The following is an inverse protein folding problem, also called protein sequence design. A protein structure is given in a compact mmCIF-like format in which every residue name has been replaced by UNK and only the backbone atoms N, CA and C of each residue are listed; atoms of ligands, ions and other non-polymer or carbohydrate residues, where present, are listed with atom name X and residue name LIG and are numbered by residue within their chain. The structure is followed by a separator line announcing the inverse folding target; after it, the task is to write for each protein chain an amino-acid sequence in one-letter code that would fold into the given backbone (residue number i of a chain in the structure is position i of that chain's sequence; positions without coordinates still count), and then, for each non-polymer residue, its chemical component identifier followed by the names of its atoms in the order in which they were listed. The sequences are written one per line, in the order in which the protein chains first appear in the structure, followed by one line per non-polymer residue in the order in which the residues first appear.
data_IF_179660016045
#
_entry.id   IF_179660016045
#
_cell.length_a   1.000
_cell.length_b   1.000
_cell.length_c   1.000
_cell.angle_alpha   90.00
_cell.angle_beta   90.00
_cell.angle_gamma   90.00
#
_symmetry.space_group_name_H-M   'P 1'
#
loop_
_entity.id
_entity.type
_entity.pdbx_description
1 polymer ?
#
# COMPACT_ATOMS: atom_id res chain seq x y z
N UNK A 1 4.92 -25.86 -9.26
CA UNK A 1 5.07 -24.95 -10.42
C UNK A 1 5.04 -23.86 -10.60
N UNK A 2 5.10 -23.13 -9.64
CA UNK A 2 5.06 -21.64 -9.27
C UNK A 2 6.34 -21.05 -9.23
N UNK A 3 7.49 -21.53 -8.65
CA UNK A 3 8.55 -21.50 -7.79
C UNK A 3 9.94 -21.48 -8.72
N UNK A 4 9.38 -22.28 -9.65
CA UNK A 4 10.41 -22.71 -11.11
C UNK A 4 10.21 -21.34 -11.99
N UNK A 5 9.41 -20.36 -11.69
CA UNK A 5 9.26 -19.51 -12.85
C UNK A 5 9.70 -18.05 -11.97
N UNK A 6 9.84 -17.85 -11.00
CA UNK A 6 10.14 -17.10 -10.14
C UNK A 6 11.47 -17.06 -9.59
N UNK A 7 11.99 -15.57 -9.75
CA UNK A 7 13.71 -15.40 -8.95
C UNK A 7 13.88 -13.85 -8.97
N UNK A 8 14.71 -13.76 -8.19
CA UNK A 8 15.06 -12.34 -8.12
C UNK A 8 15.82 -11.57 -8.73
N UNK A 9 15.95 -11.73 -9.96
CA UNK A 9 16.33 -11.10 -11.66
C UNK A 9 15.09 -11.32 -12.78
N UNK A 10 14.05 -12.27 -12.62
CA UNK A 10 13.08 -12.63 -13.46
C UNK A 10 12.24 -11.98 -13.28
N UNK A 11 11.32 -12.30 -12.08
CA UNK A 11 9.75 -12.14 -11.42
C UNK A 11 10.18 -12.08 -10.27
N UNK A 12 9.42 -10.88 -9.62
CA UNK A 12 9.29 -10.60 -8.26
C UNK A 12 7.64 -10.40 -8.17
N UNK A 13 6.95 -11.63 -7.73
CA UNK A 13 5.56 -10.98 -7.11
C UNK A 13 5.24 -10.21 -5.86
N UNK A 14 3.83 -10.06 -6.07
CA UNK A 14 3.95 -9.15 -4.80
C UNK A 14 2.34 -9.69 -3.98
N UNK A 15 2.16 -9.02 -3.26
CA UNK A 15 -0.05 -9.70 -2.61
C UNK A 15 -0.71 -8.68 -3.15
N UNK A 16 -1.62 -9.17 -3.70
CA UNK A 16 -2.96 -8.05 -3.97
C UNK A 16 -4.32 -8.43 -3.30
N UNK A 17 -5.49 -8.13 -3.52
CA UNK A 17 -6.69 -8.52 -3.06
C UNK A 17 -6.62 -10.25 -3.10
N UNK A 18 -7.00 -10.52 -1.56
CA UNK A 18 -6.44 -12.03 -1.25
C UNK A 18 -5.60 -12.53 -0.91
N UNK A 19 -4.48 -11.62 -1.42
CA UNK A 19 -3.22 -11.83 -1.09
C UNK A 19 -2.43 -10.96 0.02
N UNK A 20 -2.50 -11.01 1.43
CA UNK A 20 -2.09 -10.54 2.34
C UNK A 20 -0.24 -11.23 2.80
N UNK A 21 -0.13 -9.81 3.41
CA UNK A 21 0.95 -10.62 4.32
C UNK A 21 1.12 -12.10 5.06
N UNK A 22 -0.16 -12.26 5.17
CA UNK A 22 -0.22 -13.86 5.48
C UNK A 22 0.26 -14.66 4.86
N UNK A 23 -0.21 -14.77 3.33
CA UNK A 23 0.07 -15.44 2.31
C UNK A 23 1.28 -15.33 1.57
N UNK A 24 1.66 -14.39 1.82
CA UNK A 24 3.19 -13.81 1.22
C UNK A 24 3.92 -14.87 2.26
N UNK A 25 3.74 -14.53 3.34
CA UNK A 25 4.56 -15.01 4.47
C UNK A 25 4.49 -16.61 3.85
N UNK A 26 3.74 -17.36 3.93
CA UNK A 26 3.25 -18.97 3.19
C UNK A 26 4.22 -19.23 2.14
N UNK A 27 3.99 -18.12 1.16
CA UNK A 27 4.55 -18.60 -0.68
C UNK A 27 5.95 -17.84 -0.08
N UNK A 28 6.49 -17.31 0.33
CA UNK A 28 7.94 -17.17 0.79
C UNK A 28 8.51 -18.23 1.37
N UNK A 29 7.70 -18.69 2.26
CA UNK A 29 8.12 -20.10 3.34
C UNK A 29 8.66 -21.68 2.13
N UNK A 30 7.32 -21.97 1.49
CA UNK A 30 7.87 -22.80 0.50
C UNK A 30 8.74 -22.51 -0.52
N UNK A 31 8.71 -21.14 -1.23
CA UNK A 31 9.60 -20.96 -1.92
C UNK A 31 11.36 -21.30 -1.90
N UNK A 32 11.09 -20.47 -0.14
CA UNK A 32 12.77 -20.77 0.34
C UNK A 32 12.99 -22.09 0.79
N UNK A 33 12.02 -22.83 1.03
CA UNK A 33 11.83 -24.15 1.21
C UNK A 33 12.53 -25.18 -0.28
N UNK A 34 11.96 -24.92 -0.83
CA UNK A 34 12.54 -25.50 -2.36
C UNK A 34 13.29 -25.17 -2.61
N UNK A 35 13.74 -24.06 -2.81
CA UNK A 35 14.96 -23.75 -3.72
C UNK A 35 16.21 -23.78 -2.58
N UNK A 36 16.69 -23.80 -1.07
CA UNK A 36 17.55 -23.55 -0.60
C UNK A 36 18.12 -22.27 -0.40
N UNK A 37 17.23 -21.11 -0.77
CA UNK A 37 17.89 -19.75 -0.86
C UNK A 37 17.27 -18.84 0.14
N UNK A 38 17.84 -17.84 0.16
CA UNK A 38 17.16 -16.19 1.14
C UNK A 38 17.38 -15.53 0.20
N UNK A 39 16.53 -15.08 -0.72
CA UNK A 39 16.77 -14.34 -1.51
C UNK A 39 15.48 -12.75 -1.79
N UNK A 40 15.60 -11.99 -2.40
CA UNK A 40 14.43 -10.73 -2.49
C UNK A 40 12.88 -11.39 -3.65
N UNK A 41 12.77 -12.78 -3.73
CA UNK A 41 12.01 -12.73 -4.70
C UNK A 41 10.21 -12.64 -4.59
N UNK A 42 9.47 -12.07 -3.38
CA UNK A 42 8.73 -11.88 -3.22
C UNK A 42 8.69 -10.44 -2.34
N UNK A 43 7.90 -9.18 -2.83
CA UNK A 43 8.13 -7.70 -1.91
C UNK A 43 6.58 -7.99 -1.19
N UNK A 44 6.60 -7.44 -0.36
CA UNK A 44 5.18 -7.51 1.08
C UNK A 44 5.86 -8.48 2.22
N UNK A 45 6.84 -8.76 2.46
CA UNK A 45 7.47 -9.85 3.11
C UNK A 45 7.47 -9.22 4.47
N UNK A 46 6.90 -9.72 5.75
CA UNK A 46 6.94 -9.33 6.90
C UNK A 46 8.17 -8.80 7.55
N UNK A 47 8.50 -7.44 8.42
CA UNK A 47 9.82 -6.99 8.56
C UNK A 47 10.85 -7.94 8.81
N UNK A 48 10.51 -9.10 9.94
CA UNK A 48 11.59 -10.00 10.64
C UNK A 48 11.77 -11.24 9.25
N UNK A 49 11.79 -11.08 7.72
CA UNK A 49 12.49 -11.63 7.13
C UNK A 49 12.36 -10.99 5.62
N UNK A 50 13.25 -9.69 5.94
CA UNK A 50 13.25 -8.78 4.79
C UNK A 50 12.22 -7.89 4.20
N UNK A 51 11.36 -7.90 4.83
CA UNK A 51 10.27 -6.84 4.59
C UNK A 51 10.43 -5.36 4.61
N UNK A 52 9.85 -3.74 4.13
CA UNK A 52 10.35 -2.99 4.50
C UNK A 52 9.51 -2.23 5.18
N UNK A 53 10.20 -1.60 5.76
CA UNK A 53 9.38 0.03 6.66
C UNK A 53 8.58 0.59 5.36
N UNK A 54 7.41 0.98 6.09
CA UNK A 54 6.95 1.82 5.38
C UNK A 54 5.76 1.59 4.23
N UNK A 55 5.95 0.54 4.23
CA UNK A 55 5.36 -1.05 3.29
C UNK A 55 3.76 -0.63 2.83
N UNK A 56 3.06 -0.30 4.04
CA UNK A 56 1.82 -0.51 4.67
C UNK A 56 1.11 0.92 4.23
N UNK A 57 2.03 1.76 4.52
CA UNK A 57 1.44 3.54 4.13
C UNK A 57 1.94 3.86 2.86
N UNK A 58 2.99 3.61 2.09
CA UNK A 58 3.64 3.64 0.83
C UNK A 58 2.69 4.38 -0.10
N UNK A 59 1.90 3.36 -0.46
CA UNK A 59 0.59 4.22 -1.63
C UNK A 59 -0.02 4.86 -1.35
N UNK A 60 -0.65 5.37 -0.33
CA UNK A 60 -1.64 6.30 0.22
C UNK A 60 -0.18 7.95 0.50
N UNK A 61 0.39 7.60 0.98
CA UNK A 61 1.77 8.36 1.18
C UNK A 61 2.45 9.01 0.15
N UNK A 62 2.68 8.17 -0.75
CA UNK A 62 3.16 8.42 -2.24
C UNK A 62 2.03 9.23 -3.43
N UNK A 63 0.73 9.09 -3.10
CA UNK A 63 -0.35 9.91 -3.72
C UNK A 63 -0.66 10.86 -3.24
N UNK A 64 -0.74 11.64 -1.94
CA UNK A 64 -0.31 12.40 -1.17
C UNK A 64 0.49 13.27 -1.66
N UNK A 65 2.11 12.75 -1.62
CA UNK A 65 3.05 13.29 -2.08
C UNK A 65 3.28 14.01 -3.62
N UNK A 66 2.42 13.05 -4.48
CA UNK A 66 2.43 13.41 -5.94
C UNK A 66 1.29 14.76 -5.86
N UNK A 67 -0.06 14.74 -5.45
CA UNK A 67 -0.96 15.62 -5.39
C UNK A 67 -0.54 17.01 -4.45
N UNK A 68 0.66 16.84 -3.45
CA UNK A 68 1.43 17.76 -3.12
C UNK A 68 2.07 18.84 -4.02
N UNK A 69 2.98 17.86 -4.96
CA UNK A 69 3.55 18.63 -6.23
C UNK A 69 2.73 19.17 -7.11
N UNK A 70 1.63 18.58 -7.53
CA UNK A 70 0.14 19.45 -8.54
C UNK A 70 -0.52 20.63 -7.68
N UNK A 71 -0.18 20.99 -6.59
CA UNK A 71 -0.38 21.78 -5.49
C UNK A 71 0.09 22.64 -5.64
N UNK A 72 1.42 22.52 -5.91
CA UNK A 72 2.44 23.32 -5.50
C UNK A 72 2.76 24.20 -7.08
N UNK A 73 2.30 23.22 -8.03
CA UNK A 73 2.36 23.91 -9.76
C UNK A 73 1.78 24.74 -9.73
N UNK A 74 0.49 25.00 -8.98
CA UNK A 74 -0.83 26.03 -9.02
C UNK A 74 -0.60 26.65 -7.85
N UNK A 75 0.31 26.85 -7.35
CA UNK A 75 1.30 27.82 -6.18
C UNK A 75 0.03 27.66 -5.32
N UNK A 76 -0.41 26.32 -4.51
CA UNK A 76 -1.39 26.27 -3.57
C UNK A 76 -0.61 25.08 -3.01
N UNK A 77 -1.02 24.71 -1.37
CA UNK A 77 -1.00 23.84 -0.38
C UNK A 77 -2.32 22.75 0.15
N UNK A 78 -1.71 22.10 1.24
CA UNK A 78 -3.00 21.66 1.60
C UNK A 78 -4.10 21.95 2.72
N UNK A 79 -3.26 23.34 2.71
CA UNK A 79 -3.39 24.05 4.32
C UNK A 79 -5.11 24.28 4.26
N UNK A 80 -6.13 23.56 4.98
CA UNK A 80 -7.63 24.04 4.94
C UNK A 80 -8.25 23.61 3.54
N UNK A 81 -7.64 22.71 2.89
CA UNK A 81 -8.42 22.48 1.45
C UNK A 81 -9.55 20.99 2.38
N UNK A 82 -10.70 20.99 1.69
CA UNK A 82 -11.89 19.99 2.08
C UNK A 82 -11.12 18.57 1.19
N UNK A 83 -11.58 16.91 1.82
CA UNK A 83 -10.65 16.40 0.79
C UNK A 83 -12.33 15.09 1.29
N UNK A 84 -12.11 14.58 0.16
CA UNK A 84 -13.08 13.79 0.05
C UNK A 84 -12.00 12.49 -0.17
N UNK A 85 -12.60 11.06 0.38
CA UNK A 85 -11.74 9.97 0.36
C UNK A 85 -12.62 8.90 0.06
N UNK A 86 -12.73 8.03 -1.04
CA UNK A 86 -13.07 6.70 -1.21
C UNK A 86 -12.40 5.56 -1.19
N UNK A 87 -12.84 4.52 -0.40
CA UNK A 87 -12.46 3.31 -0.08
C UNK A 87 -11.53 3.27 1.72
N UNK A 88 -11.88 1.98 2.11
CA UNK A 88 -11.55 2.01 3.91
C UNK A 88 -10.43 1.12 3.96
N UNK A 89 -9.45 0.90 3.07
CA UNK A 89 -8.41 0.06 2.71
C UNK A 89 -6.71 1.03 2.85
N UNK A 90 -5.42 0.07 3.18
CA UNK A 90 -4.34 0.58 3.50
C UNK A 90 -4.16 1.97 2.52
N UNK A 91 -4.40 1.97 1.53
CA UNK A 91 -4.53 3.63 0.63
C UNK A 91 -5.08 4.53 1.46
N UNK A 92 -6.18 4.38 1.28
CA UNK A 92 -7.24 5.10 1.74
C UNK A 92 -6.74 5.73 3.05
N UNK A 93 -6.39 4.77 4.18
CA UNK A 93 -6.39 5.07 5.05
C UNK A 93 -5.01 6.24 5.51
N UNK A 94 -3.55 5.81 4.64
CA UNK A 94 -2.43 6.46 4.96
C UNK A 94 -2.69 7.75 4.02
N UNK A 95 -3.73 7.65 2.76
CA UNK A 95 -3.84 8.65 2.13
C UNK A 95 -4.44 10.12 3.13
N UNK A 96 -5.59 9.60 3.96
CA UNK A 96 -6.10 10.44 4.89
C UNK A 96 -5.15 10.97 5.66
N UNK A 97 -4.12 10.24 6.67
CA UNK A 97 -3.81 10.11 7.80
C UNK A 97 -2.20 11.94 7.59
N UNK A 98 -2.26 11.14 6.04
CA UNK A 98 -0.88 12.07 5.36
C UNK A 98 -1.68 13.20 4.94
N UNK A 99 -2.59 12.86 4.37
CA UNK A 99 -3.61 14.79 4.06
C UNK A 99 -3.81 15.32 4.72
N UNK A 100 -4.33 14.95 6.40
CA UNK A 100 -4.37 15.86 7.26
C UNK A 100 -3.25 16.31 8.24
N UNK A 101 -2.24 15.42 8.43
CA UNK A 101 -0.50 15.57 8.60
C UNK A 101 -0.25 17.03 7.77
N UNK A 102 -0.54 17.29 6.71
CA UNK A 102 -0.29 18.51 5.78
C UNK A 102 -1.34 19.81 5.99
N UNK A 103 -2.40 19.33 6.91
CA UNK A 103 -3.29 20.97 7.52
C UNK A 103 -4.33 20.56 6.36
N UNK A 104 -4.65 19.57 5.79
CA UNK A 104 -6.03 19.32 4.85
C UNK A 104 -7.07 18.79 6.01
N UNK A 105 -8.16 19.36 5.47
CA UNK A 105 -9.63 19.05 6.13
C UNK A 105 -10.36 17.87 5.20
N UNK A 106 -10.14 16.40 5.84
CA UNK A 106 -10.85 15.04 5.12
C UNK A 106 -11.86 15.29 6.27
N UNK A 107 -12.86 15.68 4.63
CA UNK A 107 -14.48 15.83 5.13
C UNK A 107 -15.56 14.56 5.17
N UNK A 108 -15.12 13.76 4.22
CA UNK A 108 -15.69 12.40 4.56
C UNK A 108 -14.62 11.30 3.50
N UNK A 109 -15.03 9.89 4.29
CA UNK A 109 -14.54 8.84 3.84
C UNK A 109 -15.43 7.87 3.57
N UNK A 110 -15.80 7.34 2.36
CA UNK A 110 -16.69 6.28 1.71
C UNK A 110 -16.26 5.06 1.97
N UNK A 111 -16.75 3.75 1.78
CA UNK A 111 -16.86 2.72 1.59
C UNK A 111 -17.90 1.54 0.51
N UNK A 112 -17.79 0.24 0.55
CA UNK A 112 -18.74 -0.23 -0.26
C UNK A 112 -19.86 -0.31 0.88
N UNK A 113 -19.94 -0.26 1.95
CA UNK A 113 -21.02 -0.19 2.88
C UNK A 113 -21.71 0.55 3.23
N UNK A 114 -21.29 1.88 3.34
CA UNK A 114 -21.42 3.37 2.97
C UNK A 114 -21.87 3.72 1.95
N UNK A 115 -21.43 3.24 0.86
CA UNK A 115 -21.83 3.66 -0.10
C UNK A 115 -23.49 3.24 -0.96
N UNK A 116 -23.89 2.37 -0.15
CA UNK A 116 -25.12 1.40 -0.66
C UNK A 116 -26.36 1.81 0.40
N UNK A 117 -26.32 2.86 0.93
CA UNK A 117 -27.66 3.39 1.70
C UNK A 117 -27.96 2.92 2.98
N UNK A 118 -26.88 1.54 4.05
CA UNK A 118 -27.00 1.33 5.09
C UNK A 118 -26.89 2.49 6.07
N UNK A 119 -27.45 3.57 6.76
CA UNK A 119 -27.37 4.22 7.86
C UNK A 119 -28.44 4.22 9.22
#
# INVERSE_FOLDING_TARGET
MFFRHIGPDSDVPAGDIGVGGREIGFLYGQYKKLTNTFVGVLTGKGLNYGGSLARTEATGYGLVYFTTRMLQDRKTDWKGKRVVISGSGNVAIHATQKAQSLGAKVIAVADTMIAQGVV
#
